data_IF_775022723926
#
_entry.id   IF_775022723926
#
_cell.length_a   1.000
_cell.length_b   1.000
_cell.length_c   1.000
_cell.angle_alpha   90.00
_cell.angle_beta   90.00
_cell.angle_gamma   90.00
#
_symmetry.space_group_name_H-M   'P 1'
#
loop_
_entity.id
_entity.type
_entity.pdbx_description
1 polymer ?
#
# COMPACT_ATOMS: atom_id res chain seq x y z
N UNK A 1 15.88 -21.02 16.51
CA UNK A 1 15.91 -21.51 15.05
C UNK A 1 14.72 -21.09 13.83
N UNK A 2 14.91 -20.82 13.14
CA UNK A 2 14.13 -20.56 11.90
C UNK A 2 13.11 -22.05 11.59
N UNK A 3 11.83 -21.46 11.90
CA UNK A 3 11.23 -22.49 11.74
C UNK A 3 10.51 -22.00 9.95
N UNK A 4 10.07 -22.99 9.67
CA UNK A 4 10.13 -22.89 7.64
C UNK A 4 8.96 -23.55 8.05
N UNK A 5 8.30 -23.08 6.61
CA UNK A 5 6.24 -23.25 6.37
C UNK A 5 5.84 -22.37 6.83
N UNK A 6 6.06 -21.04 7.35
CA UNK A 6 5.15 -19.67 8.12
C UNK A 6 4.54 -19.51 6.60
N UNK A 7 3.38 -18.93 6.56
CA UNK A 7 2.72 -17.81 5.40
C UNK A 7 2.53 -15.94 6.16
N UNK A 8 3.13 -15.62 5.10
CA UNK A 8 3.15 -14.35 5.42
C UNK A 8 2.06 -13.69 4.50
N UNK A 9 1.10 -12.81 5.69
CA UNK A 9 -0.36 -12.18 4.86
C UNK A 9 0.55 -10.41 5.03
N UNK A 10 0.72 -10.05 3.74
CA UNK A 10 0.72 -8.68 3.49
C UNK A 10 -0.19 -8.12 2.77
N UNK A 11 -0.91 -7.23 3.97
CA UNK A 11 -1.84 -6.69 3.34
C UNK A 11 -1.16 -5.02 2.59
N UNK A 12 -1.66 -4.78 1.48
CA UNK A 12 -0.76 -3.09 0.80
C UNK A 12 -1.85 -2.54 0.57
N UNK A 13 -1.66 -1.24 0.67
CA UNK A 13 -2.44 0.16 0.80
C UNK A 13 -1.35 1.00 -0.72
N UNK A 14 -2.11 2.33 -1.02
CA UNK A 14 -1.45 3.13 -2.04
C UNK A 14 -0.13 3.68 -1.73
N UNK A 15 -0.33 4.13 -0.66
CA UNK A 15 0.87 4.34 -0.21
C UNK A 15 0.89 6.32 0.07
N UNK A 16 1.97 7.21 0.59
CA UNK A 16 1.96 8.02 1.36
C UNK A 16 3.84 8.50 1.23
N UNK A 17 4.00 9.49 1.23
CA UNK A 17 5.43 10.39 1.45
C UNK A 17 5.73 10.41 3.14
N UNK A 18 7.24 9.52 2.84
CA UNK A 18 7.77 9.96 4.28
C UNK A 18 7.69 10.78 5.85
N UNK A 19 7.71 12.04 4.91
CA UNK A 19 7.26 13.39 5.56
C UNK A 19 6.55 14.42 4.57
N UNK A 20 6.50 15.32 5.65
CA UNK A 20 5.49 16.68 4.79
C UNK A 20 6.59 17.83 4.01
N UNK A 21 7.91 17.40 4.10
CA UNK A 21 9.30 17.83 3.28
C UNK A 21 8.61 17.83 2.12
N UNK A 22 9.13 19.10 1.55
CA UNK A 22 9.26 19.06 -0.28
C UNK A 22 10.25 17.98 -0.73
N UNK A 23 11.46 17.75 -0.57
CA UNK A 23 12.22 16.47 -1.24
C UNK A 23 11.08 15.10 -0.79
N UNK A 24 10.74 14.74 0.16
CA UNK A 24 9.91 13.38 0.54
C UNK A 24 8.65 13.19 -0.22
N UNK A 25 7.67 14.50 -0.19
CA UNK A 25 6.95 14.92 -1.20
C UNK A 25 7.08 14.59 -2.39
N UNK A 26 8.17 15.28 -3.22
CA UNK A 26 9.10 15.75 -4.64
C UNK A 26 9.37 13.82 -5.13
N UNK A 27 9.54 12.90 -3.86
CA UNK A 27 9.70 11.14 -4.24
C UNK A 27 8.91 10.49 -4.53
N UNK A 28 7.94 11.00 -3.44
CA UNK A 28 6.37 9.80 -3.39
C UNK A 28 5.78 10.35 -4.53
N UNK A 29 6.01 11.47 -4.95
CA UNK A 29 5.12 12.02 -6.48
C UNK A 29 5.68 11.44 -7.52
N UNK A 30 7.05 11.47 -7.63
CA UNK A 30 7.87 10.98 -8.44
C UNK A 30 8.05 9.25 -8.64
N UNK A 31 7.86 8.73 -7.69
CA UNK A 31 7.21 7.05 -7.93
C UNK A 31 5.78 7.02 -8.32
N UNK A 32 5.16 7.83 -7.73
CA UNK A 32 3.41 7.23 -7.88
C UNK A 32 3.03 7.85 -9.42
N UNK A 33 3.84 8.94 -10.34
CA UNK A 33 3.03 9.39 -11.26
C UNK A 33 4.44 8.52 -12.40
N UNK A 34 5.64 7.87 -12.02
CA UNK A 34 6.34 6.99 -13.22
C UNK A 34 5.70 5.70 -13.03
N UNK A 35 4.47 5.62 -12.75
CA UNK A 35 3.90 4.48 -12.83
C UNK A 35 3.04 4.19 -14.38
N UNK A 36 3.53 3.21 -15.16
CA UNK A 36 2.77 3.18 -16.39
C UNK A 36 1.21 3.01 -16.18
N UNK A 37 1.12 2.49 -15.40
CA UNK A 37 -0.47 1.41 -15.24
C UNK A 37 -1.01 3.09 -14.44
N UNK A 38 -0.15 4.01 -13.88
CA UNK A 38 -1.43 5.12 -13.37
C UNK A 38 -1.37 5.93 -14.14
N UNK A 39 -0.15 6.41 -15.45
CA UNK A 39 -0.33 7.44 -16.14
C UNK A 39 0.23 6.24 -17.50
N UNK A 40 -0.87 6.90 -18.77
CA UNK A 40 -0.73 5.91 -19.85
C UNK A 40 -0.47 6.22 -20.92
N UNK A 41 0.57 7.36 -20.94
CA UNK A 41 1.29 8.12 -21.82
C UNK A 41 2.48 7.77 -22.22
N UNK A 42 3.00 7.81 -23.50
CA UNK A 42 4.54 7.93 -23.66
C UNK A 42 5.33 7.88 -23.01
N UNK A 43 5.87 7.19 -22.68
CA UNK A 43 6.87 7.15 -21.39
C UNK A 43 7.96 8.30 -21.34
N UNK A 44 9.06 8.30 -22.48
CA UNK A 44 9.39 9.43 -22.76
C UNK A 44 9.46 11.08 -22.47
N UNK A 45 8.04 11.54 -23.26
CA UNK A 45 6.97 12.84 -23.55
C UNK A 45 7.00 13.09 -21.70
N UNK A 46 6.49 11.92 -20.86
CA UNK A 46 5.78 11.89 -19.53
C UNK A 46 6.84 12.21 -18.67
N UNK A 47 7.99 11.71 -18.95
CA UNK A 47 9.38 11.36 -18.20
C UNK A 47 9.86 13.25 -18.17
N UNK A 48 9.83 13.79 -19.57
CA UNK A 48 9.57 15.46 -19.33
C UNK A 48 9.17 16.14 -18.70
N UNK A 49 8.08 16.17 -19.15
CA UNK A 49 6.70 16.67 -18.23
C UNK A 49 7.22 16.66 -17.15
N UNK A 50 6.97 15.05 -16.86
CA UNK A 50 6.95 14.82 -15.02
C UNK A 50 8.42 15.85 -14.03
N UNK A 51 9.25 15.35 -15.00
CA UNK A 51 10.58 16.21 -14.06
C UNK A 51 10.97 17.44 -14.29
N UNK A 52 10.49 18.15 -15.42
CA UNK A 52 10.44 19.39 -15.77
C UNK A 52 9.87 20.68 -14.96
N UNK A 53 8.22 19.78 -15.52
CA UNK A 53 7.10 20.97 -14.53
C UNK A 53 6.53 20.57 -13.14
N UNK A 54 6.09 18.79 -13.30
CA UNK A 54 5.31 18.35 -12.26
C UNK A 54 6.11 18.36 -10.97
N UNK A 55 7.00 17.78 -11.24
CA UNK A 55 7.94 17.35 -9.94
C UNK A 55 8.95 18.94 -9.43
N UNK A 56 8.98 20.09 -10.21
CA UNK A 56 9.29 21.55 -9.97
C UNK A 56 8.19 21.89 -8.90
N UNK A 57 7.06 22.11 -9.62
CA UNK A 57 6.03 22.63 -8.83
C UNK A 57 4.90 22.27 -7.83
N UNK A 58 4.56 21.21 -8.37
CA UNK A 58 3.29 20.13 -7.49
C UNK A 58 4.00 20.04 -6.25
N UNK A 59 5.16 19.93 -6.09
CA UNK A 59 6.01 19.47 -4.54
C UNK A 59 5.10 20.28 -3.31
N UNK A 60 5.30 21.55 -3.84
CA UNK A 60 5.05 22.80 -2.62
C UNK A 60 3.54 22.18 -2.33
N UNK A 61 2.62 22.50 -3.64
CA UNK A 61 1.10 22.14 -3.20
C UNK A 61 1.12 21.19 -2.17
N UNK A 62 1.39 20.43 -2.51
CA UNK A 62 1.19 19.12 -2.22
C UNK A 62 1.57 18.56 -0.62
N UNK A 63 2.74 19.57 -0.66
CA UNK A 63 3.14 19.42 0.89
C UNK A 63 2.49 20.30 1.84
N UNK A 64 1.76 21.19 1.45
CA UNK A 64 1.03 22.27 2.23
C UNK A 64 -0.11 21.21 2.16
N UNK A 65 -1.30 20.52 1.64
CA UNK A 65 -2.65 19.69 1.18
C UNK A 65 -2.00 18.61 2.63
N UNK A 66 -0.43 18.29 2.64
CA UNK A 66 -0.40 17.13 3.38
C UNK A 66 -0.25 17.08 5.18
N UNK A 67 0.12 18.80 4.93
CA UNK A 67 0.62 19.58 6.16
C UNK A 67 -0.55 19.48 7.22
N UNK A 68 -1.85 19.84 6.24
CA UNK A 68 -3.19 19.56 7.03
C UNK A 68 -3.67 18.81 7.64
N UNK A 69 -3.67 17.52 6.98
CA UNK A 69 -3.94 16.48 7.17
C UNK A 69 -3.20 15.31 8.00
N UNK A 70 -2.00 16.05 8.39
CA UNK A 70 -0.96 15.21 9.00
C UNK A 70 -1.01 14.65 10.25
N UNK A 71 -1.18 13.77 11.24
CA UNK A 71 -0.95 13.57 12.32
C UNK A 71 0.00 13.63 13.38
N UNK A 72 -0.06 14.60 13.90
CA UNK A 72 0.88 15.29 14.69
C UNK A 72 1.71 14.67 15.89
N UNK A 73 0.84 13.77 16.33
CA UNK A 73 0.96 12.86 17.58
C UNK A 73 1.81 11.65 17.17
N UNK A 74 1.57 11.24 16.37
CA UNK A 74 2.08 9.89 15.32
C UNK A 74 3.33 10.39 14.42
N UNK A 75 3.10 11.39 14.10
CA UNK A 75 4.48 12.17 12.85
C UNK A 75 4.51 11.43 11.66
N UNK A 76 2.70 11.19 11.16
CA UNK A 76 2.88 10.19 10.01
C UNK A 76 1.10 10.45 9.31
N UNK A 77 1.31 10.21 8.21
CA UNK A 77 -0.25 10.48 7.40
C UNK A 77 -0.99 9.31 7.87
N UNK A 78 -2.33 9.93 7.65
CA UNK A 78 -3.75 8.78 8.36
C UNK A 78 -3.95 7.60 7.39
N UNK A 79 -3.35 7.59 6.16
CA UNK A 79 -3.76 6.52 5.69
C UNK A 79 -2.29 5.24 6.48
N UNK A 80 -1.06 5.52 6.23
CA UNK A 80 -0.38 4.88 6.97
C UNK A 80 -0.45 4.39 8.47
N UNK A 81 -0.91 5.36 9.07
CA UNK A 81 -1.60 5.27 10.69
C UNK A 81 -2.49 3.96 10.43
N UNK A 82 -3.78 4.34 9.75
CA UNK A 82 -5.03 3.03 9.96
C UNK A 82 -4.46 1.74 9.14
N UNK A 83 -3.48 2.20 8.07
CA UNK A 83 -3.26 0.69 7.17
C UNK A 83 -2.17 0.01 8.38
N UNK A 84 -1.26 0.61 9.39
CA UNK A 84 -0.42 0.44 10.08
C UNK A 84 -1.02 -0.81 11.74
N UNK A 85 -2.54 0.01 12.07
CA UNK A 85 -3.56 -0.17 13.00
C UNK A 85 -4.13 -1.46 12.77
N UNK A 86 -4.64 -1.43 11.40
CA UNK A 86 -5.34 -2.71 10.84
C UNK A 86 -4.39 -3.82 10.74
N UNK A 87 -3.25 -4.27 10.37
CA UNK A 87 -2.30 -5.08 10.51
C UNK A 87 -2.17 -5.49 11.92
N UNK A 88 -2.05 -4.57 13.10
CA UNK A 88 -2.05 -4.72 13.87
C UNK A 88 -2.65 -5.61 14.78
N UNK A 89 -4.41 -4.78 14.48
CA UNK A 89 -5.69 -5.66 14.77
C UNK A 89 -5.43 -7.11 14.54
N UNK A 90 -5.30 -7.18 13.32
CA UNK A 90 -5.56 -8.42 12.59
C UNK A 90 -4.72 -9.60 13.05
N UNK A 91 -3.67 -8.90 13.19
CA UNK A 91 -2.58 -10.13 13.96
C UNK A 91 -2.77 -10.56 15.10
N UNK A 92 -3.13 -9.36 16.21
CA UNK A 92 -3.40 -9.99 17.46
C UNK A 92 -5.43 -10.84 17.41
N UNK A 93 -5.85 -10.45 16.10
CA UNK A 93 -7.27 -11.10 16.34
C UNK A 93 -6.70 -12.68 15.43
N UNK A 94 -5.81 -13.15 14.66
CA UNK A 94 -5.47 -14.29 14.26
C UNK A 94 -3.75 -14.67 15.04
N UNK A 95 -4.27 -14.77 16.10
CA UNK A 95 -3.06 -15.65 16.62
C UNK A 95 -2.64 -16.79 16.67
N UNK A 96 -1.62 -17.19 15.62
CA UNK A 96 -1.22 -18.58 15.28
C UNK A 96 0.40 -18.56 15.01
N UNK A 97 1.16 -19.46 15.46
CA UNK A 97 2.40 -19.67 15.52
C UNK A 97 3.46 -19.52 14.25
N UNK A 98 2.26 -19.92 13.10
CA UNK A 98 2.63 -20.09 11.58
C UNK A 98 1.83 -19.06 10.50
N UNK A 99 1.90 -17.73 11.53
CA UNK A 99 0.98 -16.77 10.43
C UNK A 99 1.64 -16.00 10.97
N UNK A 100 1.89 -14.91 10.19
CA UNK A 100 2.91 -13.42 10.09
C UNK A 100 2.16 -12.80 9.64
N UNK A 101 1.66 -11.77 9.70
CA UNK A 101 0.55 -10.45 9.53
C UNK A 101 1.41 -8.89 9.73
N UNK A 102 1.58 -8.57 7.74
CA UNK A 102 2.42 -7.52 8.46
C UNK A 102 1.97 -6.22 7.31
N UNK A 103 2.69 -5.21 7.02
CA UNK A 103 1.70 -4.31 5.99
C UNK A 103 3.08 -3.78 5.11
N UNK A 104 2.80 -3.36 3.93
CA UNK A 104 3.33 -2.17 2.91
C UNK A 104 2.57 -1.46 2.20
N UNK A 105 3.17 -0.24 1.36
CA UNK A 105 2.77 0.71 0.80
C UNK A 105 3.28 0.50 -0.99
N UNK A 106 2.54 0.31 -1.65
CA UNK A 106 2.81 0.57 -3.19
C UNK A 106 3.64 1.56 -3.56
N UNK A 107 3.42 2.65 -3.15
CA UNK A 107 4.49 3.73 -3.25
C UNK A 107 4.86 4.35 -1.54
N UNK A 108 5.88 4.39 -1.82
CA UNK A 108 7.09 5.09 -0.22
C UNK A 108 6.95 3.80 0.73
N UNK A 109 7.32 4.40 1.65
CA UNK A 109 7.51 3.40 3.33
C UNK A 109 6.77 3.07 3.92
N UNK A 110 6.24 1.74 4.50
CA UNK A 110 7.58 0.61 4.11
C UNK A 110 7.31 -0.08 3.07
N UNK A 111 8.02 -0.72 2.08
CA UNK A 111 8.05 -0.72 0.53
C UNK A 111 7.57 -2.35 0.68
N UNK A 112 6.38 -2.71 -0.61
CA UNK A 112 6.34 -3.91 -0.58
C UNK A 112 7.77 -4.91 -0.86
N UNK A 113 9.02 -4.67 -1.57
CA UNK A 113 9.97 -5.02 -1.91
C UNK A 113 10.43 -5.59 -0.11
N UNK A 114 10.60 -4.86 0.27
CA UNK A 114 10.99 -4.37 2.14
C UNK A 114 10.50 -5.47 2.96
N UNK A 115 9.05 -5.71 2.96
CA UNK A 115 8.29 -6.58 3.45
C UNK A 115 8.13 -8.05 3.00
N UNK A 116 8.47 -8.01 1.78
CA UNK A 116 8.41 -9.53 1.50
C UNK A 116 9.98 -10.07 1.38
N UNK A 117 11.42 -9.35 1.45
CA UNK A 117 12.24 -9.66 2.25
C UNK A 117 12.42 -10.25 3.79
N UNK A 118 11.64 -9.18 4.75
CA UNK A 118 11.81 -9.32 5.97
C UNK A 118 10.76 -10.33 6.09
N UNK A 119 9.94 -10.90 5.44
CA UNK A 119 9.12 -12.26 5.76
C UNK A 119 9.37 -13.28 5.39
N UNK A 120 10.29 -13.44 4.16
CA UNK A 120 11.05 -14.41 3.74
C UNK A 120 12.40 -14.48 4.80
N UNK A 121 13.14 -13.69 5.54
CA UNK A 121 13.92 -14.00 6.36
C UNK A 121 13.18 -14.70 7.64
N UNK A 122 11.82 -14.20 7.86
CA UNK A 122 11.45 -14.65 9.50
C UNK A 122 10.48 -16.35 8.55
N UNK A 123 10.83 -16.74 7.56
CA UNK A 123 10.61 -18.00 7.76
C UNK A 123 9.45 -18.51 6.99
N UNK A 124 8.96 -17.87 6.35
CA UNK A 124 7.57 -17.49 5.12
C UNK A 124 7.71 -17.93 4.01
N UNK A 125 7.83 -19.33 3.70
CA UNK A 125 7.60 -20.18 2.32
C UNK A 125 6.39 -19.65 1.97
N UNK A 126 4.99 -19.34 2.07
CA UNK A 126 3.75 -19.19 1.21
C UNK A 126 3.75 -17.36 1.93
N UNK A 127 3.41 -16.70 0.81
CA UNK A 127 2.88 -14.91 0.73
C UNK A 127 1.51 -15.01 0.33
N UNK A 128 0.58 -14.59 0.88
CA UNK A 128 -0.66 -14.08 0.54
C UNK A 128 -0.78 -12.40 0.60
N UNK A 129 -1.16 -11.49 -0.68
CA UNK A 129 -1.36 -10.51 -0.60
C UNK A 129 -2.57 -9.95 -0.65
N UNK A 130 -2.91 -9.17 -0.10
CA UNK A 130 -4.33 -8.37 -0.10
C UNK A 130 -4.07 -6.98 -0.28
N UNK A 131 -4.22 -6.72 -1.46
CA UNK A 131 -4.26 -5.24 -1.93
C UNK A 131 -5.80 -4.57 -1.32
N UNK A 132 -5.66 -3.57 -0.40
CA UNK A 132 -6.72 -2.79 -0.15
C UNK A 132 -7.31 -2.12 -0.58
N UNK A 133 -7.80 -2.86 -1.96
CA UNK A 133 -8.44 -2.10 -3.22
C UNK A 133 -9.85 -2.87 -3.05
N UNK A 134 -10.85 -2.56 -2.46
CA UNK A 134 -12.14 -3.74 -2.78
C UNK A 134 -12.39 -4.13 -4.77
N UNK A 135 -12.22 -3.09 -5.16
CA UNK A 135 -12.31 -3.34 -7.06
C UNK A 135 -11.07 -3.37 -7.08
N UNK A 136 -10.88 -4.22 -8.80
CA UNK A 136 -10.11 -4.37 -9.13
C UNK A 136 -9.35 -3.30 -9.89
N UNK A 137 -8.36 -2.25 -10.57
CA UNK A 137 -8.49 -1.66 -11.11
C UNK A 137 -6.71 -1.98 -11.68
N UNK A 138 -6.40 -0.99 -12.98
CA UNK A 138 -4.62 -1.03 -13.48
C UNK A 138 -4.41 -0.47 -12.38
N UNK A 139 -4.48 0.84 -12.36
CA UNK A 139 -4.13 1.67 -11.29
C UNK A 139 -4.12 1.35 -9.73
N UNK A 140 -4.61 0.21 -9.59
CA UNK A 140 -4.24 0.00 -7.84
C UNK A 140 -3.91 -1.52 -8.33
N UNK A 141 -4.92 -2.48 -7.69
CA UNK A 141 -4.54 -4.05 -7.49
C UNK A 141 -3.51 -3.97 -8.66
N UNK A 142 -3.38 -3.98 -9.83
CA UNK A 142 -2.15 -4.73 -10.96
C UNK A 142 -1.18 -3.82 -10.53
N UNK A 143 -0.95 -2.37 -10.24
CA UNK A 143 0.21 -2.00 -9.64
C UNK A 143 1.11 -2.76 -8.45
N UNK A 144 0.32 -3.33 -7.89
CA UNK A 144 0.73 -3.60 -6.38
C UNK A 144 1.02 -5.29 -7.25
N UNK A 145 0.54 -6.02 -7.65
CA UNK A 145 0.83 -7.23 -8.44
C UNK A 145 2.26 -7.04 -9.28
N UNK A 146 2.58 -6.24 -9.93
CA UNK A 146 3.99 -5.86 -11.19
C UNK A 146 4.82 -5.87 -9.59
N UNK A 147 4.68 -4.73 -8.35
CA UNK A 147 5.65 -4.92 -7.47
C UNK A 147 6.28 -6.47 -6.97
N UNK A 148 4.86 -7.01 -6.59
CA UNK A 148 5.17 -8.14 -6.24
C UNK A 148 5.77 -8.98 -6.86
N UNK A 149 5.78 -9.21 -8.19
CA UNK A 149 6.24 -10.20 -9.14
C UNK A 149 7.42 -9.37 -9.54
N UNK A 150 7.68 -8.25 -9.58
CA UNK A 150 9.62 -7.74 -9.78
C UNK A 150 10.18 -8.07 -8.79
N UNK A 151 9.98 -8.30 -7.62
CA UNK A 151 10.45 -8.19 -6.28
C UNK A 151 10.98 -9.97 -6.28
N UNK A 152 9.49 -10.60 -6.41
CA UNK A 152 9.61 -11.59 -6.62
C UNK A 152 11.20 -12.56 -7.46
N UNK A 153 10.74 -12.06 -9.01
CA UNK A 153 11.93 -12.20 -10.10
C UNK A 153 13.42 -12.07 -9.48
N UNK A 154 13.53 -11.09 -8.54
CA UNK A 154 14.74 -10.69 -7.96
C UNK A 154 15.55 -11.57 -7.05
N UNK A 155 14.44 -12.34 -6.02
CA UNK A 155 14.67 -13.64 -5.34
C UNK A 155 15.16 -14.71 -6.05
N UNK A 156 16.22 -15.42 -5.03
CA UNK A 156 16.91 -16.35 -5.49
C UNK A 156 16.23 -17.74 -5.46
N UNK A 157 15.14 -17.42 -4.46
CA UNK A 157 14.69 -18.43 -4.00
C UNK A 157 12.97 -18.20 -3.72
N UNK A 158 12.00 -18.31 -3.92
CA UNK A 158 10.71 -17.37 -4.85
C UNK A 158 9.63 -18.53 -3.17
N UNK A 159 9.18 -17.63 -2.68
CA UNK A 159 7.83 -18.26 -1.79
C UNK A 159 6.51 -18.37 -3.05
N UNK A 160 6.09 -19.32 -2.32
CA UNK A 160 4.90 -19.62 -3.18
C UNK A 160 3.82 -18.57 -3.04
N UNK A 161 3.01 -18.14 -3.92
CA UNK A 161 2.23 -16.28 -3.91
C UNK A 161 0.59 -16.83 -4.18
N UNK A 162 -0.03 -16.12 -3.56
CA UNK A 162 -1.13 -15.83 -3.34
C UNK A 162 -1.88 -14.36 -3.23
N UNK A 163 -2.45 -13.62 -4.78
CA UNK A 163 -3.06 -12.85 -4.15
C UNK A 163 -4.57 -12.63 -4.43
N UNK A 164 -4.49 -11.48 -4.01
CA UNK A 164 -6.35 -11.59 -3.53
C UNK A 164 -6.74 -10.31 -3.86
N UNK A 165 -7.64 -10.81 -5.57
CA UNK A 165 -7.51 -9.76 -6.58
C UNK A 165 -8.74 -8.57 -6.62
N UNK A 166 -9.90 -8.91 -5.67
CA UNK A 166 -10.72 -8.08 -5.46
C UNK A 166 -11.82 -8.81 -4.33
N UNK A 167 -12.77 -8.20 -3.75
CA UNK A 167 -13.31 -8.48 -2.88
C UNK A 167 -14.67 -7.53 -2.65
N UNK A 168 -14.96 -6.53 -3.14
CA UNK A 168 -16.08 -6.18 -3.85
C UNK A 168 -17.39 -6.67 -3.52
N UNK A 169 -18.10 -8.01 -3.52
CA UNK A 169 -19.08 -8.47 -3.28
C UNK A 169 -19.08 -9.33 -1.91
N UNK A 170 -17.87 -9.11 -1.19
CA UNK A 170 -17.62 -9.50 0.05
C UNK A 170 -18.75 -9.17 0.65
N UNK A 171 -19.77 -10.00 1.74
CA UNK A 171 -21.34 -9.24 2.32
C UNK A 171 -20.93 -8.82 3.86
N UNK A 172 -19.55 -8.97 4.27
CA UNK A 172 -19.10 -8.54 5.40
C UNK A 172 -18.72 -6.97 4.79
N UNK A 173 -18.05 -6.87 3.59
CA UNK A 173 -17.69 -5.62 3.15
C UNK A 173 -19.06 -4.82 2.83
N UNK A 174 -19.93 -5.24 2.05
CA UNK A 174 -21.24 -4.72 2.11
C UNK A 174 -21.52 -4.26 2.98
N UNK A 175 -22.09 -4.95 3.89
CA UNK A 175 -22.72 -5.03 5.83
C UNK A 175 -22.13 -3.72 6.09
N UNK A 176 -20.39 -3.19 5.71
CA UNK A 176 -19.88 -2.43 6.78
C UNK A 176 -19.86 -0.57 5.94
N UNK A 177 -19.95 -0.84 4.74
CA UNK A 177 -20.58 -0.13 3.90
C UNK A 177 -22.15 0.67 4.26
N UNK A 178 -22.92 -0.18 4.37
CA UNK A 178 -24.30 0.21 4.38
C UNK A 178 -24.49 0.97 6.15
N UNK A 179 -23.95 0.05 7.00
CA UNK A 179 -23.87 0.71 8.53
C UNK A 179 -23.33 2.25 8.35
N UNK A 180 -22.11 2.27 7.52
CA UNK A 180 -21.56 3.50 7.35
C UNK A 180 -22.14 4.48 6.70
N UNK A 181 -23.42 4.23 6.03
CA UNK A 181 -23.93 5.22 4.80
C UNK A 181 -25.17 5.49 5.61
N UNK A 182 -25.44 4.86 6.55
CA UNK A 182 -26.64 5.05 7.74
C UNK A 182 -26.52 5.71 8.69
N UNK A 183 -25.29 5.65 9.77
CA UNK A 183 -25.02 6.40 10.12
C UNK A 183 -24.59 8.17 9.86
N UNK A 184 -24.09 8.15 8.28
CA UNK A 184 -23.97 9.19 7.70
C UNK A 184 -25.23 10.09 7.98
N UNK A 185 -26.58 9.46 7.21
CA UNK A 185 -27.65 10.02 7.00
C UNK A 185 -28.27 10.52 8.20
N UNK A 186 -28.10 9.94 9.20
CA UNK A 186 -28.50 10.35 10.74
C UNK A 186 -27.97 11.22 11.45
N UNK A 187 -26.87 11.49 11.10
CA UNK A 187 -26.01 13.07 11.54
C UNK A 187 -26.49 13.84 10.78
N UNK A 188 -27.56 13.84 9.99
CA UNK A 188 -28.08 14.67 8.88
C UNK A 188 -29.45 14.94 8.91
N UNK A 189 -30.15 14.55 9.89
CA UNK A 189 -31.45 14.70 9.89
C UNK A 189 -31.64 15.49 11.54
#
# INVERSE_FOLDING_TARGET
>A
SIKFGKTGVLIVNLGTPDSTNWLDIRKYLKEFLSDKRVIEVNPIIWQLILNVFILTFRPSKTAKAYKEIWMKDENMSPLLYYTKMQSEKISSFISTENLIIDFAMRYGNPSIKSKIYKLQEQGCENLVILPLYPQYAAATTATVCDEVYRTLMQMRWQPSLKIIPHYESDSLYIDCLLYTSDAADEQWS
#
